data_IF_732663574202
#
_entry.id   IF_732663574202
#
_cell.length_a   1.000
_cell.length_b   1.000
_cell.length_c   1.000
_cell.angle_alpha   90.00
_cell.angle_beta   90.00
_cell.angle_gamma   90.00
#
_symmetry.space_group_name_H-M   'P 1'
#
loop_
_entity.id
_entity.type
_entity.pdbx_description
1 polymer ?
#
# COMPACT_ATOMS: atom_id res chain seq x y z
N UNK A 1 9.53 -5.09 8.03
CA UNK A 1 9.97 -3.65 8.50
C UNK A 1 10.35 -2.68 6.87
N UNK A 2 10.39 -1.40 7.56
CA UNK A 2 10.50 -0.97 5.97
C UNK A 2 11.65 -0.22 6.01
N UNK A 3 12.95 -0.76 5.38
CA UNK A 3 13.94 -0.97 5.41
C UNK A 3 14.20 -0.19 4.31
N UNK A 4 13.77 0.19 3.32
CA UNK A 4 13.57 0.93 1.72
C UNK A 4 13.21 3.05 2.61
N UNK A 5 12.86 3.52 3.96
CA UNK A 5 12.19 4.32 4.33
C UNK A 5 11.40 4.64 3.24
N UNK A 6 10.35 3.98 2.85
CA UNK A 6 9.47 4.51 2.11
C UNK A 6 8.31 5.69 2.96
N UNK A 7 7.69 6.99 2.36
CA UNK A 7 6.80 7.44 3.28
C UNK A 7 5.30 6.47 3.10
N UNK A 8 4.71 6.27 4.02
CA UNK A 8 3.16 4.99 3.44
C UNK A 8 2.49 5.57 3.80
N UNK A 9 2.03 6.97 4.31
CA UNK A 9 1.10 7.76 4.06
C UNK A 9 0.93 8.21 2.64
N UNK A 10 2.33 8.61 2.46
CA UNK A 10 2.68 9.44 0.23
C UNK A 10 2.08 8.20 -0.02
N UNK A 11 2.53 6.49 -0.17
CA UNK A 11 1.89 5.99 -0.99
C UNK A 11 0.56 5.92 -0.85
N UNK A 12 -0.13 5.96 0.33
CA UNK A 12 -1.33 5.60 0.64
C UNK A 12 -2.16 6.81 -0.24
N UNK A 13 -1.80 8.03 -0.03
CA UNK A 13 -2.06 9.44 -0.89
C UNK A 13 -2.03 9.02 -2.68
N UNK A 14 -1.48 8.99 -2.82
CA UNK A 14 -0.90 8.81 -4.58
C UNK A 14 -1.68 7.35 -5.23
N UNK A 15 -1.77 6.32 -4.14
CA UNK A 15 -3.01 5.48 -4.23
C UNK A 15 -4.38 5.14 -4.46
N UNK A 16 -4.60 6.49 -3.66
CA UNK A 16 -5.89 6.70 -3.40
C UNK A 16 -6.58 7.71 -4.76
N UNK A 17 -5.43 8.40 -5.53
CA UNK A 17 -6.02 9.24 -7.24
C UNK A 17 -5.71 8.18 -8.28
N UNK A 18 -5.18 7.13 -8.14
CA UNK A 18 -5.79 5.73 -8.91
C UNK A 18 -6.88 4.93 -8.23
N UNK A 19 -7.72 5.36 -7.75
CA UNK A 19 -8.64 4.77 -6.70
C UNK A 19 -8.84 3.31 -5.95
N UNK A 20 -6.94 3.56 -5.72
CA UNK A 20 -6.67 2.47 -5.02
C UNK A 20 -6.20 3.18 -3.47
N UNK A 21 -6.24 1.89 -2.54
CA UNK A 21 -5.89 2.28 -0.99
C UNK A 21 -5.15 0.91 -0.42
N UNK A 22 -4.24 0.96 0.39
CA UNK A 22 -3.63 0.26 1.14
C UNK A 22 -4.07 0.66 2.39
N UNK A 23 -3.71 -0.23 3.79
CA UNK A 23 -4.17 -0.13 5.10
C UNK A 23 -2.96 -0.04 5.70
N UNK A 24 -2.88 0.59 6.86
CA UNK A 24 -1.64 0.76 7.90
C UNK A 24 -1.69 -0.84 8.66
N UNK A 25 -0.47 -1.10 8.87
CA UNK A 25 0.16 -2.12 9.81
C UNK A 25 -0.76 -2.07 11.05
N UNK A 26 -1.13 -3.55 11.75
CA UNK A 26 -1.60 -4.03 13.14
C UNK A 26 -1.11 -3.32 14.42
N UNK A 27 -1.93 -3.13 15.60
CA UNK A 27 -1.48 -3.27 16.88
C UNK A 27 -0.70 -1.76 17.18
N UNK A 28 0.53 -1.63 17.50
CA UNK A 28 1.49 -0.95 17.88
C UNK A 28 2.30 -0.70 16.66
N UNK A 29 1.96 -1.33 15.34
CA UNK A 29 3.06 -0.93 13.98
C UNK A 29 1.50 0.37 12.92
N UNK A 30 0.68 0.48 14.07
CA UNK A 30 -0.74 0.80 13.59
C UNK A 30 -0.20 2.65 13.19
N UNK A 31 0.11 2.86 12.05
CA UNK A 31 0.23 4.87 12.16
C UNK A 31 1.70 5.06 12.27
N UNK A 32 2.79 3.77 12.56
CA UNK A 32 3.84 4.36 12.45
C UNK A 32 4.82 4.38 11.17
N UNK A 33 4.24 4.08 10.12
CA UNK A 33 4.79 4.07 8.65
C UNK A 33 5.63 3.11 8.44
N UNK A 34 5.86 2.00 9.52
CA UNK A 34 6.42 0.39 9.14
C UNK A 34 6.48 -0.16 8.30
N UNK A 35 4.83 -0.52 8.36
CA UNK A 35 4.13 -1.57 7.63
C UNK A 35 3.07 -0.89 6.99
N UNK A 36 2.54 -1.33 5.91
CA UNK A 36 1.68 -1.51 5.34
C UNK A 36 0.36 -3.04 5.00
N UNK A 37 -0.43 -3.37 4.81
CA UNK A 37 -1.21 -4.01 4.02
C UNK A 37 -1.66 -3.86 2.64
N UNK A 38 -1.92 -5.41 1.84
CA UNK A 38 -2.74 -5.28 0.85
C UNK A 38 -3.88 -6.11 1.38
N UNK A 39 -5.09 -5.64 0.86
CA UNK A 39 -6.43 -6.46 1.20
C UNK A 39 -6.35 -6.92 -0.67
N UNK A 40 -6.57 -8.85 0.01
CA UNK A 40 -6.51 -9.75 -1.14
C UNK A 40 -7.53 -10.76 -0.79
N UNK A 41 -8.47 -10.08 -0.06
CA UNK A 41 -9.76 -10.84 0.31
C UNK A 41 -10.90 -10.54 -0.23
N UNK A 42 -12.50 -10.98 -0.48
CA UNK A 42 -13.36 -10.05 -0.89
C UNK A 42 -13.87 -10.32 -2.13
N UNK A 43 -14.04 -9.36 -3.17
CA UNK A 43 -14.31 -9.13 -4.40
C UNK A 43 -13.30 -8.32 -5.38
N UNK A 44 -11.82 -9.02 -4.58
CA UNK A 44 -10.56 -8.51 -5.36
C UNK A 44 -10.01 -9.01 -6.58
N UNK A 45 -9.96 -8.61 -7.58
CA UNK A 45 -9.73 -9.92 -8.51
C UNK A 45 -7.91 -9.77 -8.54
N UNK A 46 -7.30 -10.58 -9.64
CA UNK A 46 -5.75 -10.69 -9.36
C UNK A 46 -5.06 -9.65 -10.05
N UNK A 47 -6.15 -8.86 -11.43
CA UNK A 47 -5.79 -8.03 -12.20
C UNK A 47 -5.63 -6.64 -11.27
N UNK A 48 -6.27 -6.63 -10.53
CA UNK A 48 -6.67 -5.36 -9.68
C UNK A 48 -5.30 -5.09 -8.70
N UNK A 49 -4.41 -6.60 -8.12
CA UNK A 49 -3.66 -6.77 -6.71
C UNK A 49 -2.29 -6.40 -8.23
N UNK A 50 -2.49 -6.71 -9.52
CA UNK A 50 -1.68 -6.59 -10.11
C UNK A 50 -1.12 -5.17 -10.34
N UNK A 51 -2.45 -4.12 -10.77
CA UNK A 51 -2.18 -2.79 -10.88
C UNK A 51 -1.82 -2.34 -9.91
N UNK A 52 -2.07 -2.44 -8.81
CA UNK A 52 -1.80 -2.43 -7.57
C UNK A 52 -0.26 -1.86 -6.79
N UNK A 53 0.35 -3.39 -7.81
CA UNK A 53 1.58 -3.33 -7.47
C UNK A 53 2.15 -2.76 -8.09
N UNK A 54 2.56 -2.50 -9.60
CA UNK A 54 2.60 -1.69 -10.77
C UNK A 54 2.61 -0.17 -10.16
N UNK A 55 1.79 0.51 -9.20
CA UNK A 55 1.70 1.99 -9.13
C UNK A 55 2.50 1.69 -7.73
N UNK A 56 2.64 0.89 -6.99
CA UNK A 56 3.89 1.12 -5.73
C UNK A 56 4.67 0.51 -6.40
N UNK A 57 5.22 0.14 -7.74
CA UNK A 57 6.54 0.21 -8.34
C UNK A 57 6.76 1.50 -8.54
N UNK A 58 5.86 2.26 -9.05
CA UNK A 58 5.99 3.61 -9.95
C UNK A 58 6.10 4.32 -8.54
N UNK A 59 5.52 4.41 -7.65
CA UNK A 59 6.12 5.52 -6.79
C UNK A 59 7.32 5.29 -6.37
N UNK A 60 8.03 3.77 -5.97
CA UNK A 60 9.49 3.90 -5.66
C UNK A 60 10.29 3.79 -6.41
N UNK A 61 10.35 3.90 -7.52
CA UNK A 61 11.03 4.14 -8.55
C UNK A 61 11.77 5.79 -8.46
#
# INVERSE_FOLDING_TARGET
>A
TNTRGIDVEALNRFLRRHGMLISNGYGRLKGQGQTFRIAHMGDVTREEIEALLECIDEFIA
#
